data_IF_093030624541
#
_entry.id   IF_093030624541
#
_cell.length_a   1.000
_cell.length_b   1.000
_cell.length_c   1.000
_cell.angle_alpha   90.00
_cell.angle_beta   90.00
_cell.angle_gamma   90.00
#
_symmetry.space_group_name_H-M   'P 1'
#
loop_
_entity.id
_entity.type
_entity.pdbx_description
1 polymer ?
#
# COMPACT_ATOMS: atom_id res chain seq x y z
N UNK A 1 -11.68 -14.10 -6.03
CA UNK A 1 -11.02 -12.83 -5.06
C UNK A 1 -9.91 -12.05 -5.82
N UNK A 2 -10.57 -10.76 -5.66
CA UNK A 2 -9.95 -9.37 -6.21
C UNK A 2 -8.47 -9.54 -5.88
N UNK A 3 -7.61 -9.57 -6.80
CA UNK A 3 -6.24 -8.91 -6.44
C UNK A 3 -5.98 -8.08 -5.76
N UNK A 4 -4.97 -8.08 -4.55
CA UNK A 4 -4.82 -7.07 -3.89
C UNK A 4 -3.82 -6.37 -4.57
N UNK A 5 -4.50 -4.91 -4.43
CA UNK A 5 -2.80 -3.81 -4.65
C UNK A 5 -1.76 -4.01 -3.39
N UNK A 6 -0.64 -4.77 -4.26
CA UNK A 6 0.56 -4.02 -3.48
C UNK A 6 1.17 -2.90 -2.86
N UNK A 7 0.30 -1.84 -2.24
CA UNK A 7 0.96 -0.86 -1.68
C UNK A 7 2.11 -1.18 -1.23
N UNK A 8 3.02 -0.17 -1.25
CA UNK A 8 5.05 -0.53 -1.05
C UNK A 8 5.20 -0.78 -2.15
N UNK A 9 4.79 -1.57 -3.09
CA UNK A 9 5.49 -2.20 -4.34
C UNK A 9 4.88 -1.96 -5.51
N UNK A 10 3.54 -1.42 -5.53
CA UNK A 10 2.83 -0.69 -6.84
C UNK A 10 3.24 0.00 -7.16
N UNK A 11 2.91 -0.04 -9.30
CA UNK A 11 3.31 1.09 -9.59
C UNK A 11 2.14 2.31 -9.84
N UNK A 12 2.59 3.43 -10.07
CA UNK A 12 1.86 4.10 -10.00
C UNK A 12 0.07 4.31 -10.86
N UNK A 13 0.29 2.93 -12.09
CA UNK A 13 -1.20 2.87 -12.52
C UNK A 13 -1.59 2.42 -11.52
N UNK A 14 -1.31 0.66 -11.13
CA UNK A 14 -1.69 -0.39 -10.18
C UNK A 14 -2.23 0.61 -8.73
N UNK A 15 -1.59 1.43 -8.01
CA UNK A 15 -2.00 2.40 -7.13
C UNK A 15 -3.31 2.92 -7.27
N UNK A 16 -3.60 3.60 -8.38
CA UNK A 16 -4.83 4.16 -8.63
C UNK A 16 -5.91 3.43 -8.93
N UNK A 17 -6.02 1.87 -8.71
CA UNK A 17 -6.71 1.22 -8.80
C UNK A 17 -7.06 1.00 -7.51
N UNK A 18 -7.13 1.55 -6.72
CA UNK A 18 -7.20 1.99 -5.05
C UNK A 18 -8.39 2.79 -5.06
N UNK A 19 -9.61 2.75 -4.36
CA UNK A 19 -11.09 3.69 -4.75
C UNK A 19 -10.28 4.77 -3.58
N UNK A 20 -10.45 6.00 -4.65
CA UNK A 20 -10.24 7.44 -3.86
C UNK A 20 -8.89 7.60 -3.57
N UNK A 21 -7.80 6.84 -4.73
CA UNK A 21 -6.06 6.72 -4.73
C UNK A 21 -6.20 7.74 -6.38
N UNK A 22 -5.89 9.24 -6.79
CA UNK A 22 -6.08 9.74 -8.11
C UNK A 22 -4.13 9.88 -7.75
N UNK A 23 -3.69 10.95 -9.33
CA UNK A 23 -2.14 11.08 -9.70
C UNK A 23 -1.77 11.74 -7.89
N UNK A 24 -2.34 12.80 -7.72
CA UNK A 24 -1.89 13.28 -6.25
C UNK A 24 -1.37 12.72 -5.42
N UNK A 25 -2.64 11.67 -5.04
CA UNK A 25 -2.67 10.57 -3.96
C UNK A 25 -1.75 9.40 -4.11
N UNK A 26 -1.11 9.15 -5.57
CA UNK A 26 0.08 8.03 -5.94
C UNK A 26 1.35 9.19 -5.80
N UNK A 27 1.37 10.59 -6.07
CA UNK A 27 2.85 11.12 -5.15
C UNK A 27 2.78 11.22 -4.18
N UNK A 28 1.44 11.46 -3.32
CA UNK A 28 1.70 11.09 -1.87
C UNK A 28 2.27 10.27 -1.42
N UNK A 29 1.51 8.60 -2.11
CA UNK A 29 2.05 7.61 -1.14
C UNK A 29 3.61 6.97 -1.89
N UNK A 30 3.94 7.68 -2.91
CA UNK A 30 5.43 7.33 -3.13
C UNK A 30 6.32 8.23 -2.50
N UNK A 31 6.00 9.77 -2.53
CA UNK A 31 6.95 10.39 -1.58
C UNK A 31 7.09 9.78 -0.11
N UNK A 32 5.57 9.68 0.55
CA UNK A 32 5.91 8.85 1.83
C UNK A 32 7.04 7.59 1.91
N UNK A 33 6.71 6.64 0.82
CA UNK A 33 7.48 5.43 0.85
C UNK A 33 8.92 6.06 0.90
N UNK A 34 9.34 6.79 0.00
CA UNK A 34 11.01 7.03 0.28
C UNK A 34 11.60 7.90 1.20
N UNK A 35 10.65 8.74 1.99
CA UNK A 35 10.88 9.29 3.24
C UNK A 35 10.34 8.64 4.73
N UNK A 36 9.76 7.77 4.29
CA UNK A 36 9.44 6.63 6.15
C UNK A 36 9.33 5.39 5.52
N UNK A 37 9.53 5.15 4.60
CA UNK A 37 9.72 3.73 4.68
C UNK A 37 8.44 3.04 3.84
N UNK A 38 8.00 1.45 4.48
CA UNK A 38 6.91 1.12 3.92
C UNK A 38 5.67 1.28 4.51
N UNK A 39 4.63 1.45 3.84
CA UNK A 39 3.33 1.60 4.60
C UNK A 39 2.53 0.34 5.46
N UNK A 40 2.28 0.88 6.84
CA UNK A 40 2.14 -0.68 7.36
C UNK A 40 0.72 -1.30 7.68
N UNK A 41 0.05 0.14 7.76
CA UNK A 41 -1.96 -0.60 7.50
C UNK A 41 -2.69 0.09 6.74
N UNK A 42 -3.81 -0.23 6.90
CA UNK A 42 -5.16 0.66 6.29
C UNK A 42 -5.37 2.53 6.63
N UNK A 43 -4.58 2.17 8.02
CA UNK A 43 -4.78 3.56 8.85
C UNK A 43 -4.26 4.50 8.37
N UNK A 44 -2.74 4.15 7.95
CA UNK A 44 -1.56 4.66 7.58
C UNK A 44 -1.87 5.61 6.16
N UNK A 45 -2.18 4.69 5.07
CA UNK A 45 -2.69 4.24 3.97
C UNK A 45 -3.74 5.92 4.05
N UNK A 46 -5.08 5.48 4.55
CA UNK A 46 -6.05 6.40 4.85
C UNK A 46 -5.68 8.19 5.38
N UNK A 47 -4.44 8.02 6.14
CA UNK A 47 -4.08 8.86 6.39
C UNK A 47 -3.30 9.76 5.25
N UNK A 48 -2.39 9.21 4.65
CA UNK A 48 -1.78 9.36 3.68
C UNK A 48 -2.90 9.81 2.17
N UNK A 49 -3.81 9.73 2.06
CA UNK A 49 -4.84 9.53 1.28
C UNK A 49 -5.59 10.94 1.59
N UNK A 50 -5.59 11.67 2.76
CA UNK A 50 -6.44 12.71 3.35
C UNK A 50 -7.99 12.07 3.75
N UNK A 51 -8.19 10.97 4.24
CA UNK A 51 -9.42 10.14 4.69
C UNK A 51 -9.96 10.13 3.32
N UNK A 52 -9.97 10.04 2.10
CA UNK A 52 -10.82 10.08 0.66
C UNK A 52 -10.99 8.59 1.01
N UNK A 53 -10.22 7.53 1.03
CA UNK A 53 -10.67 6.11 1.30
C UNK A 53 -11.42 5.40 2.70
N UNK A 54 -12.40 5.01 2.63
CA UNK A 54 -12.27 4.17 4.01
C UNK A 54 -11.32 3.41 4.31
N UNK A 55 -10.86 2.51 5.80
CA UNK A 55 -9.83 2.05 5.97
C UNK A 55 -10.23 0.77 5.96
N UNK A 56 -11.53 0.68 6.28
CA UNK A 56 -12.10 -0.85 5.94
C UNK A 56 -12.10 -1.23 4.77
N UNK A 57 -12.36 -0.23 3.65
CA UNK A 57 -12.25 -0.50 2.17
C UNK A 57 -10.79 -1.15 1.43
N UNK A 58 -9.86 -0.04 2.25
CA UNK A 58 -8.75 -0.67 1.99
C UNK A 58 -7.92 -1.65 2.59
N UNK A 59 -8.64 -2.36 4.03
CA UNK A 59 -8.07 -3.41 4.31
C UNK A 59 -8.57 -4.73 3.36
N UNK A 60 -9.42 -4.81 2.74
CA UNK A 60 -9.74 -5.71 1.68
C UNK A 60 -9.50 -5.35 0.17
N UNK A 61 -8.89 -4.18 -0.02
CA UNK A 61 -8.14 -4.14 -1.37
C UNK A 61 -6.44 -4.11 -1.59
N UNK A 62 -6.08 -3.58 -0.36
CA UNK A 62 -4.60 -3.49 -0.05
C UNK A 62 -3.98 -4.22 0.36
N UNK A 63 -2.62 -4.56 0.09
CA UNK A 63 -1.96 -5.58 0.71
C UNK A 63 -0.60 -4.43 1.08
N UNK A 64 -0.46 -4.71 2.11
CA UNK A 64 0.72 -3.97 3.16
C UNK A 64 2.53 -4.54 3.29
N UNK A 65 2.05 -5.38 2.96
CA UNK A 65 3.77 -6.65 2.80
C UNK A 65 4.88 -5.42 2.17
N UNK A 66 5.98 -5.77 3.03
CA UNK A 66 7.30 -4.90 3.14
C UNK A 66 7.90 -5.72 1.72
N UNK A 67 8.73 -5.40 0.46
CA UNK A 67 9.52 -5.84 -0.71
C UNK A 67 9.70 -7.13 0.12
N UNK A 68 10.62 -7.04 1.39
CA UNK A 68 11.32 -8.26 1.86
C UNK A 68 10.54 -9.56 2.27
N UNK A 69 9.03 -9.48 2.62
CA UNK A 69 8.37 -10.27 3.10
C UNK A 69 8.25 -11.75 2.23
N UNK A 70 8.80 -12.18 1.87
CA UNK A 70 8.70 -12.97 0.62
C UNK A 70 9.21 -14.19 2.01
N UNK A 71 8.64 -15.01 2.43
CA UNK A 71 8.88 -15.84 2.96
C UNK A 71 9.54 -16.14 4.52
N UNK A 72 9.35 -17.11 4.93
CA UNK A 72 10.43 -17.19 6.58
C UNK A 72 11.23 -17.12 5.94
N UNK A 73 12.86 -16.85 6.35
CA UNK A 73 13.82 -17.71 5.47
C UNK A 73 13.71 -19.13 6.61
N UNK A 74 13.64 -20.18 6.01
CA UNK A 74 13.93 -21.60 5.87
C UNK A 74 15.52 -21.73 6.67
N UNK A 75 15.46 -21.77 8.02
CA UNK A 75 16.54 -22.36 9.09
C UNK A 75 17.39 -23.49 8.01
N UNK A 76 18.50 -22.61 7.73
CA UNK A 76 19.76 -23.37 6.98
C UNK A 76 19.60 -24.53 7.75
N UNK A 77 20.09 -26.20 6.53
CA UNK A 77 20.47 -27.08 7.35
C UNK A 77 21.22 -27.61 8.03
#
# INVERSE_FOLDING_TARGET
MPTKVRVNLANPLELQELPGVGPRQVEAILKFRAEHGPIQDERQLAAILGGQAGAATLRELADFSPADATAPEAPGA
#
